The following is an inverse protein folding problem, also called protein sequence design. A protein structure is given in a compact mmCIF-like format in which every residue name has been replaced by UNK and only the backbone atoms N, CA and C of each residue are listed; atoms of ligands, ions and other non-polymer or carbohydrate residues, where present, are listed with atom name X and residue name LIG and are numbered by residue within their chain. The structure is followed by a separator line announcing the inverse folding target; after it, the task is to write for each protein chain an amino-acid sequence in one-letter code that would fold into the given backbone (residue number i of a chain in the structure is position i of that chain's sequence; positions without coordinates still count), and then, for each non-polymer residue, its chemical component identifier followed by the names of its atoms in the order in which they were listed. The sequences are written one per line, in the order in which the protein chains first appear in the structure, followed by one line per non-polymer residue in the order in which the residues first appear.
data_IF_075334529241
#
_entry.id   IF_075334529241
#
_cell.length_a   1.000
_cell.length_b   1.000
_cell.length_c   1.000
_cell.angle_alpha   90.00
_cell.angle_beta   90.00
_cell.angle_gamma   90.00
#
_symmetry.space_group_name_H-M   'P 1'
#
loop_
_entity.id
_entity.type
_entity.pdbx_description
1 polymer ?
#
# COMPACT_ATOMS: atom_id res chain seq x y z
N UNK A 1 -9.42 17.75 11.79
CA UNK A 1 -8.92 16.82 10.67
C UNK A 1 -9.50 15.67 10.95
N UNK A 2 -9.72 15.26 9.81
CA UNK A 2 -10.35 13.78 9.58
C UNK A 2 -9.08 12.53 9.10
N UNK A 3 -9.49 11.42 9.93
CA UNK A 3 -8.20 10.29 9.70
C UNK A 3 -9.40 9.67 8.72
N UNK A 4 -8.70 9.40 7.76
CA UNK A 4 -9.59 8.62 6.19
C UNK A 4 -8.84 6.99 5.90
N UNK A 5 -9.52 6.01 6.06
CA UNK A 5 -8.79 4.81 5.79
C UNK A 5 -9.03 4.63 4.13
N UNK A 6 -7.79 4.05 3.55
CA UNK A 6 -7.76 3.84 1.93
C UNK A 6 -7.41 2.98 2.08
N UNK A 7 -8.36 2.08 1.03
CA UNK A 7 -8.12 0.59 0.37
C UNK A 7 -7.37 0.50 -0.98
N UNK A 8 -6.40 -0.28 -0.65
CA UNK A 8 -6.16 -0.40 -2.42
C UNK A 8 -6.00 -2.07 -2.20
N UNK A 9 -6.57 -2.24 -3.64
CA UNK A 9 -6.65 -3.46 -4.28
C UNK A 9 -5.81 -3.58 -5.34
N UNK A 10 -5.00 -4.33 -5.75
CA UNK A 10 -4.28 -4.15 -7.02
C UNK A 10 -3.57 -6.09 -7.25
N UNK A 11 -2.49 -5.89 -8.13
CA UNK A 11 -2.01 -7.11 -8.49
C UNK A 11 -0.83 -7.35 -8.44
N UNK A 12 0.16 -8.25 -8.00
CA UNK A 12 1.39 -8.19 -7.76
C UNK A 12 1.69 -9.82 -8.79
N UNK A 13 3.42 -9.00 -8.92
CA UNK A 13 3.82 -10.28 -9.94
C UNK A 13 5.17 -11.00 -9.60
N UNK A 14 5.53 -10.81 -7.89
CA UNK A 14 6.07 -12.02 -7.28
C UNK A 14 4.87 -12.35 -5.85
N UNK A 15 5.16 -13.51 -5.25
CA UNK A 15 4.95 -13.73 -4.25
C UNK A 15 4.51 -12.96 -3.10
N UNK A 16 3.53 -13.16 -2.73
CA UNK A 16 2.95 -12.04 -1.76
C UNK A 16 3.89 -12.06 -0.23
N UNK A 17 4.45 -12.73 0.32
CA UNK A 17 5.73 -12.96 0.90
C UNK A 17 6.89 -11.69 0.80
N UNK A 18 7.09 -11.76 -0.63
CA UNK A 18 8.04 -11.00 -1.01
C UNK A 18 7.43 -9.95 -1.08
N UNK A 19 6.57 -9.29 -1.57
CA UNK A 19 5.85 -8.10 -1.62
C UNK A 19 5.58 -7.75 -0.16
N UNK A 20 5.12 -8.65 0.87
CA UNK A 20 4.97 -8.24 2.35
C UNK A 20 5.96 -8.23 2.83
N UNK A 21 7.53 -8.17 2.73
CA UNK A 21 8.24 -8.13 2.86
C UNK A 21 8.98 -7.18 2.77
N UNK A 22 8.95 -6.18 2.01
CA UNK A 22 9.13 -5.25 0.96
C UNK A 22 8.71 -3.93 2.08
N UNK A 23 6.99 -4.27 2.14
CA UNK A 23 6.05 -3.61 3.01
C UNK A 23 6.57 -3.22 4.12
N UNK A 24 6.90 -4.52 5.10
CA UNK A 24 7.11 -4.29 6.40
C UNK A 24 8.68 -4.01 6.30
N UNK A 25 9.46 -3.56 5.27
CA UNK A 25 10.93 -3.48 5.51
C UNK A 25 10.88 -2.21 6.40
N UNK A 26 11.97 -2.07 7.15
CA UNK A 26 12.41 -0.62 8.32
C UNK A 26 11.98 0.99 7.14
N UNK A 27 12.46 0.66 5.85
CA UNK A 27 12.23 1.77 5.20
C UNK A 27 10.94 2.38 4.98
N UNK A 28 10.74 1.38 4.71
CA UNK A 28 8.87 1.45 4.32
C UNK A 28 8.39 1.78 5.45
N UNK A 29 8.45 1.42 7.08
CA UNK A 29 8.03 1.48 8.31
C UNK A 29 8.36 3.22 8.20
N UNK A 30 9.62 3.36 8.29
CA UNK A 30 9.67 4.97 8.25
C UNK A 30 8.77 5.74 7.21
N UNK A 31 8.92 5.56 6.40
CA UNK A 31 8.37 6.26 5.49
C UNK A 31 7.05 6.81 6.26
N UNK A 32 5.88 5.36 6.28
CA UNK A 32 4.58 5.45 6.55
C UNK A 32 4.71 6.48 7.95
N UNK A 33 5.28 6.05 8.80
CA UNK A 33 5.95 7.23 10.40
C UNK A 33 5.83 8.50 9.86
N UNK A 34 6.83 8.37 9.05
CA UNK A 34 6.99 9.88 8.74
C UNK A 34 6.14 10.89 8.05
N UNK A 35 5.08 9.83 7.58
CA UNK A 35 3.57 10.59 7.07
C UNK A 35 2.62 10.57 7.66
N UNK A 36 2.54 10.07 9.25
CA UNK A 36 1.75 9.66 9.80
C UNK A 36 0.62 8.86 9.64
N UNK A 37 1.24 7.32 8.48
CA UNK A 37 0.36 6.54 8.26
C UNK A 37 0.53 5.20 8.81
N UNK A 38 -0.62 4.24 8.96
CA UNK A 38 -0.45 2.74 9.80
C UNK A 38 -1.06 1.92 8.78
N UNK A 39 -0.42 1.01 8.71
CA UNK A 39 -1.47 -0.63 7.84
C UNK A 39 -2.35 -0.93 9.20
N UNK A 40 -3.42 -1.08 8.60
CA UNK A 40 -4.48 -1.47 9.65
C UNK A 40 -4.40 -3.15 9.14
N UNK A 41 -4.46 -3.34 7.83
CA UNK A 41 -4.71 -4.78 7.47
C UNK A 41 -3.65 -4.99 5.66
N UNK A 42 -3.47 -6.12 5.86
CA UNK A 42 -2.64 -6.29 4.55
C UNK A 42 -2.59 -8.01 4.00
N UNK A 43 -3.00 -8.14 2.95
CA UNK A 43 -3.39 -9.82 2.64
C UNK A 43 -3.88 -10.10 1.14
N UNK A 44 -3.49 -11.85 0.75
CA UNK A 44 -3.44 -12.07 -0.57
C UNK A 44 -4.97 -13.23 -0.39
N UNK A 45 -5.65 -12.39 -1.58
CA UNK A 45 -7.04 -13.10 -1.88
C UNK A 45 -7.13 -15.03 -1.84
N UNK A 46 -8.24 -15.38 -1.37
CA UNK A 46 -8.04 -17.05 -0.90
C UNK A 46 -7.83 -17.28 -1.95
N UNK A 47 -8.65 -17.11 -3.19
CA UNK A 47 -8.52 -17.82 -4.34
C UNK A 47 -7.89 -17.07 -5.95
N UNK A 48 -7.01 -16.45 -5.37
CA UNK A 48 -5.88 -15.69 -6.35
C UNK A 48 -4.64 -14.94 -6.00
N UNK A 49 -3.69 -15.68 -5.84
CA UNK A 49 -2.24 -15.68 -4.99
C UNK A 49 -1.72 -14.30 -5.52
N UNK A 50 -2.42 -13.66 -7.24
CA UNK A 50 -2.02 -12.38 -7.41
C UNK A 50 -2.42 -11.12 -6.70
N UNK A 51 -3.77 -11.42 -6.31
CA UNK A 51 -4.46 -10.08 -5.56
C UNK A 51 -4.15 -9.93 -4.18
N UNK A 52 -3.84 -8.49 -4.30
CA UNK A 52 -3.17 -8.09 -2.29
C UNK A 52 -4.65 -7.22 -2.45
N UNK A 53 -5.07 -7.00 -1.21
CA UNK A 53 -5.44 -5.75 -0.16
C UNK A 53 -4.77 -5.30 0.59
N UNK A 54 -4.80 -3.87 0.53
CA UNK A 54 -3.57 -3.21 1.64
C UNK A 54 -4.91 -2.22 2.27
N UNK A 55 -5.13 -2.16 3.24
CA UNK A 55 -5.76 -1.14 4.10
C UNK A 55 -5.17 -0.20 5.13
N UNK A 56 -4.48 1.42 4.71
CA UNK A 56 -4.11 1.85 5.05
C UNK A 56 -5.05 3.22 6.31
N UNK A 57 -4.35 3.89 7.12
CA UNK A 57 -5.27 4.65 7.79
C UNK A 57 -3.99 5.83 7.91
N UNK A 58 -4.67 7.20 7.79
CA UNK A 58 -4.06 8.59 8.28
C UNK A 58 -4.80 9.49 8.11
N UNK A 59 -4.54 10.78 8.30
CA UNK A 59 -4.88 11.92 7.96
C UNK A 59 -5.53 12.08 6.05
N UNK A 60 -6.46 12.70 6.25
CA UNK A 60 -6.82 12.80 5.05
C UNK A 60 -6.02 13.53 3.91
N UNK A 61 -6.02 12.53 2.99
CA UNK A 61 -5.33 12.37 1.95
C UNK A 61 -3.84 12.37 1.65
N UNK A 62 -3.38 11.82 2.93
CA UNK A 62 -1.69 11.69 3.20
C UNK A 62 -1.31 10.10 2.37
N UNK A 63 -2.22 9.13 2.69
CA UNK A 63 -2.04 7.71 1.96
C UNK A 63 -2.02 8.10 0.57
N UNK A 64 -2.92 8.55 -0.16
CA UNK A 64 -2.77 8.58 -1.30
C UNK A 64 -1.82 9.46 -1.98
N UNK A 65 -1.38 10.29 -1.37
CA UNK A 65 -0.48 11.55 -1.86
C UNK A 65 0.68 10.80 -1.91
N UNK A 66 1.19 10.21 -0.60
CA UNK A 66 2.26 8.73 -0.92
C UNK A 66 2.09 8.01 -2.13
N UNK A 67 1.17 7.45 -2.21
CA UNK A 67 0.84 6.77 -3.79
C UNK A 67 1.31 6.63 -4.79
N UNK A 68 0.54 8.01 -5.02
CA UNK A 68 1.06 8.81 -6.11
C UNK A 68 2.28 9.49 -6.17
N UNK A 69 3.12 9.40 -5.46
CA UNK A 69 3.96 10.34 -5.14
C UNK A 69 5.56 10.20 -6.20
N UNK A 70 5.97 10.50 -7.59
CA UNK A 70 6.58 9.84 -8.24
C UNK A 70 7.98 9.80 -7.30
N UNK A 71 8.27 9.89 -6.58
CA UNK A 71 10.00 9.46 -5.88
C UNK A 71 9.67 8.08 -5.61
N UNK A 72 8.21 8.25 -4.77
CA UNK A 72 7.78 6.57 -4.21
C UNK A 72 7.89 5.85 -5.29
N UNK A 73 6.88 5.69 -6.58
CA UNK A 73 6.63 4.97 -7.64
C UNK A 73 7.44 3.71 -7.69
N UNK A 74 9.27 4.54 -7.87
CA UNK A 74 10.01 3.26 -8.30
C UNK A 74 9.94 1.96 -6.81
N UNK A 75 9.72 2.94 -5.62
CA UNK A 75 10.29 2.02 -5.31
C UNK A 75 8.41 0.69 -4.64
N UNK A 76 7.20 1.32 -5.16
CA UNK A 76 6.30 0.59 -5.20
C UNK A 76 6.35 -0.46 -5.80
N UNK A 77 6.79 -0.39 -7.64
CA UNK A 77 7.33 -1.18 -8.49
C UNK A 77 7.95 -2.38 -8.09
N UNK A 78 9.24 -2.01 -7.60
CA UNK A 78 9.85 -2.59 -7.19
C UNK A 78 10.15 -3.88 -6.04
N UNK A 79 9.01 -3.91 -5.19
CA UNK A 79 8.23 -4.75 -4.69
C UNK A 79 7.53 -5.59 -4.92
N UNK A 80 7.07 -5.46 -6.52
CA UNK A 80 6.30 -6.67 -7.08
C UNK A 80 4.83 -5.50 -7.63
N UNK A 81 4.69 -4.37 -6.76
CA UNK A 81 3.02 -3.93 -7.25
C UNK A 81 3.20 -3.48 -9.18
N UNK A 82 1.96 -4.07 -9.02
CA UNK A 82 1.50 -3.76 -10.72
C UNK A 82 0.65 -2.50 -10.63
N UNK A 83 1.80 -1.28 -10.74
CA UNK A 83 0.67 0.14 -10.20
C UNK A 83 -0.46 0.19 -11.11
N UNK A 84 -0.36 -0.18 -12.25
CA UNK A 84 -1.83 0.20 -12.90
C UNK A 84 -2.58 -0.56 -12.54
N UNK A 85 -2.90 -1.82 -12.23
CA UNK A 85 -3.95 -2.46 -11.16
C UNK A 85 -4.86 -1.78 -10.38
N UNK A 86 -4.07 -1.13 -9.51
CA UNK A 86 -4.52 -0.60 -8.17
C UNK A 86 -5.94 0.04 -8.47
N UNK A 87 -6.87 -0.20 -7.56
CA UNK A 87 -7.79 0.12 -7.53
C UNK A 87 -8.43 0.61 -5.86
N UNK A 88 -8.33 2.24 -6.01
CA UNK A 88 -8.08 2.72 -4.76
C UNK A 88 -9.61 2.87 -4.07
N UNK A 89 -10.30 2.93 -2.83
CA UNK A 89 -11.50 3.43 -2.14
C UNK A 89 -10.99 4.12 -1.21
N UNK A 90 -11.42 5.41 -1.01
CA UNK A 90 -11.39 5.72 0.40
C UNK A 90 -12.86 5.98 1.18
N UNK A 91 -12.65 6.09 3.00
CA UNK A 91 -13.82 5.87 3.97
C UNK A 91 -13.18 6.66 4.90
N UNK A 92 -14.42 7.58 5.13
CA UNK A 92 -14.17 8.35 6.59
C UNK A 92 -14.53 7.48 7.70
#
# INVERSE_FOLDING_TARGET
MSLETTVYNFKISVPFEEWAAVYDSEENIQMNKERGIICLYKGVKKDDATSVILIEQGEEGKSIAMFEDPAVKPLIESAGHIYDSTVISSYF
#
